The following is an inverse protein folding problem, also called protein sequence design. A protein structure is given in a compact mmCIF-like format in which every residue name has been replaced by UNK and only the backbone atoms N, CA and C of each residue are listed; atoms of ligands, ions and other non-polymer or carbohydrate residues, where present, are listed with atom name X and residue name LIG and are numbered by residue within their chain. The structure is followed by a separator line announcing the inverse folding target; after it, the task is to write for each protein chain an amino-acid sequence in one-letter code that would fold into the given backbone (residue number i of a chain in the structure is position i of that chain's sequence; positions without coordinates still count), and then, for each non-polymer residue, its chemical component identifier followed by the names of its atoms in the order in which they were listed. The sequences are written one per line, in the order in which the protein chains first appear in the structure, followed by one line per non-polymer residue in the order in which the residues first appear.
data_IF_772220649924
#
_entry.id   IF_772220649924
#
_cell.length_a   1.000
_cell.length_b   1.000
_cell.length_c   1.000
_cell.angle_alpha   90.00
_cell.angle_beta   90.00
_cell.angle_gamma   90.00
#
_symmetry.space_group_name_H-M   'P 1'
#
loop_
_entity.id
_entity.type
_entity.pdbx_description
1 polymer ?
#
# COMPACT_ATOMS: atom_id res chain seq x y z
N UNK A 1 -0.60 -50.80 34.36
CA UNK A 1 0.55 -50.29 34.37
C UNK A 1 1.73 -50.93 35.28
N UNK A 2 2.70 -51.30 35.20
CA UNK A 2 3.26 -51.69 36.61
C UNK A 2 4.16 -50.49 37.11
N UNK A 3 4.17 -50.61 38.28
CA UNK A 3 5.15 -49.53 39.42
C UNK A 3 6.17 -48.65 38.18
N UNK A 4 6.59 -47.33 37.65
CA UNK A 4 7.48 -46.89 36.82
C UNK A 4 6.78 -47.06 35.42
N UNK A 5 6.19 -47.34 35.13
CA UNK A 5 5.62 -47.06 33.72
C UNK A 5 5.52 -45.56 33.22
N UNK A 6 5.52 -44.75 32.06
CA UNK A 6 4.93 -43.72 31.71
C UNK A 6 3.77 -43.98 30.55
N UNK A 7 2.25 -43.30 31.11
CA UNK A 7 1.85 -43.11 29.68
C UNK A 7 1.66 -42.06 29.07
N UNK A 8 2.02 -41.80 27.56
CA UNK A 8 2.15 -40.73 27.25
C UNK A 8 0.90 -40.82 26.37
N UNK A 9 -0.08 -39.73 26.42
CA UNK A 9 -1.16 -39.31 25.51
C UNK A 9 -0.92 -37.93 24.51
N UNK A 10 -1.19 -38.11 23.44
CA UNK A 10 -0.43 -36.90 22.43
C UNK A 10 -2.33 -36.74 22.01
N UNK A 11 -2.80 -35.49 21.71
CA UNK A 11 -3.81 -35.30 21.24
C UNK A 11 -3.31 -33.54 20.49
N UNK A 12 -3.56 -34.48 18.95
CA UNK A 12 -3.02 -33.46 18.31
C UNK A 12 -4.28 -32.23 17.66
N UNK A 13 -3.97 -31.12 17.93
CA UNK A 13 -4.76 -29.98 17.83
C UNK A 13 -4.45 -28.62 16.88
N UNK A 14 -5.40 -28.47 15.83
CA UNK A 14 -4.79 -27.55 14.92
C UNK A 14 -5.49 -25.61 15.54
N UNK A 15 -5.05 -24.81 15.20
CA UNK A 15 -5.27 -23.40 15.65
C UNK A 15 -6.79 -23.21 14.38
N UNK A 16 -7.46 -22.59 14.88
CA UNK A 16 -8.44 -22.58 13.90
C UNK A 16 -8.02 -21.22 13.21
N UNK A 17 -8.45 -20.83 12.24
CA UNK A 17 -8.11 -19.93 11.13
C UNK A 17 -8.65 -18.40 11.32
N UNK A 18 -9.32 -18.25 11.90
CA UNK A 18 -10.38 -17.29 12.44
C UNK A 18 -9.36 -16.21 13.95
N UNK A 19 -8.20 -17.10 14.30
CA UNK A 19 -8.03 -17.26 15.18
C UNK A 19 -6.32 -16.41 14.92
N UNK A 20 -5.98 -16.39 13.58
CA UNK A 20 -5.05 -15.84 13.56
C UNK A 20 -5.47 -14.31 12.89
N UNK A 21 -6.35 -13.61 12.63
CA UNK A 21 -7.45 -12.34 12.24
C UNK A 21 -7.32 -11.24 13.92
N UNK A 22 -7.46 -12.20 15.16
CA UNK A 22 -7.42 -11.75 16.27
C UNK A 22 -6.22 -12.09 16.68
N UNK A 23 -5.09 -13.08 17.08
CA UNK A 23 -4.23 -13.19 17.54
C UNK A 23 -4.88 -13.71 18.99
N UNK A 24 -3.91 -13.77 19.65
CA UNK A 24 -4.25 -13.94 21.27
C UNK A 24 -3.25 -15.28 22.03
N UNK A 25 -3.56 -15.04 23.34
CA UNK A 25 -2.73 -16.17 24.24
C UNK A 25 -3.87 -17.52 24.71
N UNK A 26 -3.89 -18.45 24.40
CA UNK A 26 -4.99 -19.66 24.61
C UNK A 26 -3.96 -20.55 25.48
N UNK A 27 -4.63 -21.01 26.57
CA UNK A 27 -4.42 -21.77 27.38
C UNK A 27 -5.01 -23.14 27.79
N UNK A 28 -3.94 -24.28 27.57
CA UNK A 28 -5.01 -25.41 28.08
C UNK A 28 -4.31 -25.95 29.39
N UNK A 29 -4.96 -26.69 30.23
CA UNK A 29 -4.66 -27.38 31.39
C UNK A 29 -5.52 -28.59 31.36
N UNK A 30 -4.67 -29.68 31.56
CA UNK A 30 -5.24 -31.22 31.34
C UNK A 30 -5.40 -31.46 33.40
N UNK A 31 -6.55 -32.57 33.24
CA UNK A 31 -6.63 -33.05 34.61
C UNK A 31 -6.28 -34.73 34.53
N UNK A 32 -5.88 -35.32 35.44
CA UNK A 32 -5.70 -36.79 35.69
C UNK A 32 -7.07 -37.12 36.53
N UNK A 33 -7.61 -37.87 36.53
CA UNK A 33 -8.33 -38.89 38.07
C UNK A 33 -8.25 -40.16 37.53
N UNK A 34 -7.57 -40.38 39.21
CA UNK A 34 -6.81 -41.72 39.33
C UNK A 34 -7.23 -41.74 40.69
N UNK A 35 -8.35 -43.09 40.95
CA UNK A 35 -8.89 -43.57 42.55
C UNK A 35 -10.13 -42.31 43.06
N UNK A 36 -10.50 -41.46 41.92
CA UNK A 36 -11.46 -40.68 42.69
C UNK A 36 -10.82 -39.21 42.91
N UNK A 37 -9.50 -38.98 42.66
CA UNK A 37 -8.87 -38.10 43.09
C UNK A 37 -8.17 -37.60 41.57
N UNK A 38 -8.76 -35.64 41.81
CA UNK A 38 -8.10 -35.25 40.46
C UNK A 38 -6.59 -34.66 40.65
N UNK A 39 -5.64 -34.48 39.80
CA UNK A 39 -4.92 -33.91 39.65
C UNK A 39 -4.75 -33.15 38.42
N UNK A 40 -4.41 -31.75 38.68
CA UNK A 40 -3.79 -31.00 37.36
C UNK A 40 -2.73 -30.80 37.12
N UNK A 41 -2.54 -30.72 36.21
CA UNK A 41 -1.14 -30.52 35.27
C UNK A 41 -1.23 -28.80 35.03
N UNK A 42 0.55 -28.68 35.03
CA UNK A 42 0.93 -27.08 34.20
C UNK A 42 -0.07 -26.95 33.06
N UNK A 43 -0.39 -25.41 33.22
CA UNK A 43 -1.23 -24.97 32.22
C UNK A 43 -0.21 -24.35 31.25
N UNK A 44 -0.25 -25.41 29.90
CA UNK A 44 0.53 -25.04 28.44
C UNK A 44 -0.04 -23.86 27.86
N UNK A 45 0.56 -22.98 27.37
CA UNK A 45 0.46 -21.51 26.90
C UNK A 45 0.99 -21.30 25.80
N UNK A 46 0.23 -21.01 24.92
CA UNK A 46 0.22 -21.14 22.91
C UNK A 46 0.06 -19.29 22.80
N UNK A 47 0.57 -18.77 21.85
CA UNK A 47 0.44 -17.35 21.33
C UNK A 47 0.42 -17.64 20.03
N UNK A 48 -1.29 -17.08 19.63
CA UNK A 48 -1.45 -17.12 18.00
C UNK A 48 -1.05 -15.62 17.77
N UNK A 49 0.17 -15.41 16.92
CA UNK A 49 0.52 -13.86 16.20
C UNK A 49 -1.06 -13.25 15.62
N UNK A 50 -1.34 -12.05 15.84
CA UNK A 50 -2.10 -11.66 14.80
C UNK A 50 -1.45 -11.05 13.10
N UNK A 51 -2.65 -12.03 12.30
CA UNK A 51 -1.66 -10.92 10.77
C UNK A 51 -2.34 -9.55 10.53
N UNK A 52 -1.17 -8.82 10.78
CA UNK A 52 -1.23 -7.42 10.83
C UNK A 52 -1.29 -6.66 9.13
N UNK A 53 -1.01 -6.99 8.03
CA UNK A 53 -0.25 -6.44 7.07
C UNK A 53 -0.73 -5.22 6.61
N UNK A 54 -0.05 -4.31 5.94
CA UNK A 54 -0.28 -2.88 5.87
C UNK A 54 0.21 -2.64 4.18
N UNK A 55 -0.57 -1.70 3.53
CA UNK A 55 -0.52 -1.04 2.38
C UNK A 55 -0.26 0.24 2.64
N UNK A 56 0.76 0.99 1.57
CA UNK A 56 0.85 2.20 1.89
C UNK A 56 1.14 2.47 0.12
N UNK A 57 1.28 3.60 -0.74
CA UNK A 57 1.56 4.23 -1.73
C UNK A 57 3.04 4.77 -1.93
N UNK A 58 4.22 4.61 -2.57
CA UNK A 58 5.38 5.26 -2.32
C UNK A 58 5.97 5.43 -3.73
N UNK A 59 6.93 6.77 -3.75
CA UNK A 59 7.47 6.57 -5.41
C UNK A 59 8.81 5.77 -6.10
N UNK A 60 9.71 5.25 -4.72
CA UNK A 60 10.08 3.54 -4.81
C UNK A 60 10.38 3.19 -3.61
N UNK A 61 11.49 2.22 -3.78
CA UNK A 61 10.86 1.29 -2.34
C UNK A 61 12.60 2.52 -1.05
N UNK A 62 13.09 3.39 -1.69
CA UNK A 62 13.73 3.98 -0.76
C UNK A 62 13.20 5.38 -0.19
N UNK A 63 12.04 5.52 -1.25
CA UNK A 63 11.32 6.61 -0.37
C UNK A 63 10.73 6.50 0.77
N UNK A 64 10.87 7.04 1.97
CA UNK A 64 10.09 7.12 3.00
C UNK A 64 8.79 8.30 2.95
N UNK A 65 8.69 8.72 2.16
CA UNK A 65 7.49 9.28 2.11
C UNK A 65 6.07 8.85 0.99
N UNK A 66 5.01 8.70 2.16
CA UNK A 66 3.57 8.10 1.47
C UNK A 66 3.21 9.12 1.11
N UNK A 67 2.50 8.25 -0.02
CA UNK A 67 1.90 9.45 -1.44
C UNK A 67 0.11 8.77 -0.80
N UNK A 68 -0.56 8.18 0.47
CA UNK A 68 -1.49 7.61 0.55
C UNK A 68 -2.37 9.06 1.03
N UNK A 69 -3.56 9.27 0.42
CA UNK A 69 -3.83 10.54 0.92
C UNK A 69 -3.54 11.91 -0.12
N UNK A 70 -2.71 11.47 -1.02
CA UNK A 70 -2.06 12.21 -2.05
C UNK A 70 -2.36 12.25 -3.26
N UNK A 71 -1.65 13.12 -3.91
CA UNK A 71 -1.70 13.15 -5.54
C UNK A 71 -0.64 12.37 -6.57
N UNK A 72 -1.02 11.86 -7.06
CA UNK A 72 -0.66 10.81 -8.17
C UNK A 72 -0.83 11.48 -9.62
N UNK A 73 0.12 11.91 -10.23
CA UNK A 73 -0.07 12.13 -11.36
C UNK A 73 -0.36 11.36 -12.72
N UNK A 74 -1.25 12.37 -13.46
CA UNK A 74 -0.86 11.28 -15.03
C UNK A 74 0.24 10.67 -15.69
N UNK A 75 0.42 9.48 -15.82
CA UNK A 75 1.50 8.87 -16.38
C UNK A 75 3.10 8.95 -15.65
N UNK A 76 2.51 9.13 -14.35
CA UNK A 76 3.34 8.90 -13.12
C UNK A 76 3.65 7.39 -12.78
N UNK A 77 4.80 6.95 -12.55
CA UNK A 77 5.40 5.43 -12.02
C UNK A 77 5.30 5.91 -10.35
N UNK A 78 4.76 5.12 -9.75
CA UNK A 78 5.21 4.96 -8.63
C UNK A 78 4.84 3.28 -7.58
N UNK A 79 5.04 2.77 -6.89
CA UNK A 79 4.66 1.93 -6.33
C UNK A 79 3.97 1.47 -4.94
N UNK A 80 2.68 0.62 -5.53
CA UNK A 80 2.25 -0.17 -4.18
C UNK A 80 3.13 -0.90 -3.37
N UNK A 81 3.42 -0.31 -2.01
CA UNK A 81 3.81 -0.97 -1.10
C UNK A 81 3.25 -2.23 -0.31
N UNK A 82 3.28 -3.48 -0.17
CA UNK A 82 2.72 -4.40 0.70
C UNK A 82 3.50 -4.96 1.64
N UNK A 83 3.47 -4.87 3.05
CA UNK A 83 3.98 -4.98 3.85
C UNK A 83 3.31 -6.30 4.73
N UNK A 84 4.17 -7.03 4.56
CA UNK A 84 3.24 -8.35 5.17
C UNK A 84 3.44 -8.05 6.90
N UNK A 85 3.09 -9.36 7.71
CA UNK A 85 2.93 -9.96 8.70
C UNK A 85 4.08 -10.18 9.21
N UNK A 86 4.23 -9.76 10.53
CA UNK A 86 5.75 -10.28 11.52
C UNK A 86 5.23 -11.64 11.73
N UNK A 87 5.71 -12.71 11.13
CA UNK A 87 6.07 -13.78 11.74
C UNK A 87 7.02 -13.93 12.76
N UNK A 88 6.43 -14.34 14.30
CA UNK A 88 7.48 -14.61 15.19
C UNK A 88 8.44 -15.63 15.43
N UNK A 89 9.45 -15.29 16.21
CA UNK A 89 10.14 -16.10 16.81
C UNK A 89 9.90 -17.39 17.47
N UNK A 90 10.13 -18.16 17.72
CA UNK A 90 9.74 -19.70 18.62
C UNK A 90 8.52 -19.82 18.55
N UNK A 91 7.67 -19.87 17.22
CA UNK A 91 7.36 -20.81 17.13
C UNK A 91 6.98 -22.12 16.87
N UNK A 92 6.09 -22.57 17.14
CA UNK A 92 5.87 -24.08 17.26
C UNK A 92 5.29 -24.81 15.66
N UNK A 93 5.02 -23.84 14.67
CA UNK A 93 4.85 -24.09 13.31
C UNK A 93 5.82 -23.60 12.37
N UNK A 94 6.04 -24.39 11.27
CA UNK A 94 6.94 -24.29 10.23
C UNK A 94 5.95 -23.19 8.92
N UNK A 95 6.66 -22.00 8.71
CA UNK A 95 6.07 -21.47 7.74
C UNK A 95 6.59 -22.13 6.40
N UNK A 96 5.39 -22.33 5.56
CA UNK A 96 5.04 -22.75 4.58
C UNK A 96 4.33 -21.61 3.67
N UNK A 97 3.51 -21.13 3.69
CA UNK A 97 3.21 -19.90 2.98
C UNK A 97 3.18 -18.25 3.14
N UNK A 98 3.62 -17.67 2.76
CA UNK A 98 3.55 -16.30 2.84
C UNK A 98 3.62 -15.46 1.35
N UNK A 99 2.33 -14.99 1.53
CA UNK A 99 1.73 -14.38 -0.63
C UNK A 99 1.02 -12.97 0.20
N UNK A 100 1.37 -12.42 -1.17
CA UNK A 100 0.63 -11.27 -1.31
C UNK A 100 -0.27 -11.05 -2.83
N UNK A 101 -1.48 -10.90 -2.28
CA UNK A 101 -2.81 -10.96 -3.27
C UNK A 101 -3.19 -8.95 -3.25
N UNK A 102 -2.58 -8.60 -4.62
CA UNK A 102 -3.13 -7.10 -5.07
C UNK A 102 -4.24 -7.43 -6.50
N UNK A 103 -5.42 -6.86 -5.75
CA UNK A 103 -6.41 -6.51 -7.10
C UNK A 103 -6.67 -5.11 -7.04
N UNK A 104 -5.74 -4.80 -7.78
CA UNK A 104 -5.47 -3.06 -8.22
C UNK A 104 -6.56 -2.75 -9.63
N UNK A 105 -6.98 -1.64 -9.36
CA UNK A 105 -7.80 -0.74 -9.88
C UNK A 105 -7.05 -0.94 -11.65
N UNK A 106 -6.98 -2.07 -12.78
CA UNK A 106 -6.75 -1.82 -14.10
C UNK A 106 -7.66 -1.09 -15.23
N UNK A 107 -8.41 -0.29 -14.41
CA UNK A 107 -8.87 0.83 -15.58
C UNK A 107 -8.10 2.40 -15.32
N UNK A 108 -7.54 2.25 -13.94
CA UNK A 108 -6.74 3.56 -13.48
C UNK A 108 -5.04 3.53 -13.68
N UNK A 109 -4.96 2.18 -13.04
CA UNK A 109 -3.66 1.99 -13.08
C UNK A 109 -2.87 0.24 -13.95
N UNK A 110 -1.61 0.84 -14.30
CA UNK A 110 -0.80 -0.28 -14.94
C UNK A 110 -0.06 -0.96 -14.27
N UNK A 111 0.21 -2.55 -14.34
CA UNK A 111 1.02 -2.80 -13.32
C UNK A 111 2.57 -3.17 -14.36
N UNK A 112 3.56 -2.63 -14.34
CA UNK A 112 4.37 -2.82 -15.33
C UNK A 112 5.45 -4.23 -15.26
N UNK A 113 4.94 -5.06 -14.49
CA UNK A 113 5.41 -6.12 -14.69
C UNK A 113 7.22 -5.93 -13.96
N UNK A 114 6.78 -5.53 -13.13
CA UNK A 114 8.50 -4.62 -12.44
C UNK A 114 7.81 -5.04 -10.58
N UNK A 115 8.64 -6.17 -9.57
CA UNK A 115 8.39 -5.98 -8.39
C UNK A 115 9.86 -6.24 -8.02
N UNK A 116 9.76 -5.77 -6.26
CA UNK A 116 10.68 -6.22 -5.83
C UNK A 116 10.57 -6.54 -4.24
N UNK A 117 10.95 -7.35 -3.34
CA UNK A 117 10.84 -7.99 -2.39
C UNK A 117 11.73 -7.59 -1.34
N UNK A 118 11.89 -7.15 -0.51
CA UNK A 118 12.61 -7.29 0.82
C UNK A 118 12.51 -7.47 2.10
N UNK A 119 13.17 -8.11 2.70
CA UNK A 119 13.74 -7.94 4.48
C UNK A 119 13.14 -7.23 5.18
N UNK A 120 12.15 -7.07 6.08
CA UNK A 120 12.13 -5.59 6.55
C UNK A 120 12.89 -6.07 8.47
N UNK A 121 12.61 -7.61 8.48
CA UNK A 121 13.67 -8.10 9.75
C UNK A 121 14.82 -9.00 9.53
N UNK A 122 15.72 -8.85 10.51
CA UNK A 122 16.55 -10.18 10.40
C UNK A 122 16.20 -11.29 10.59
N UNK A 123 16.84 -12.05 9.82
CA UNK A 123 16.70 -13.71 10.25
C UNK A 123 17.65 -14.75 9.86
N UNK A 124 17.80 -15.74 10.06
CA UNK A 124 18.38 -17.12 9.46
C UNK A 124 17.84 -18.41 8.72
N UNK A 125 18.60 -19.06 8.15
CA UNK A 125 18.11 -20.25 7.60
C UNK A 125 18.97 -21.53 7.96
N UNK A 126 18.65 -22.71 7.41
CA UNK A 126 19.28 -24.05 8.41
C UNK A 126 20.48 -24.08 7.81
N UNK A 127 20.23 -23.38 6.64
CA UNK A 127 21.67 -23.67 5.92
C UNK A 127 23.16 -22.72 6.58
N UNK A 128 22.29 -21.73 7.42
CA UNK A 128 23.24 -20.55 8.36
C UNK A 128 23.38 -19.79 7.09
N UNK A 129 22.67 -19.24 5.95
CA UNK A 129 22.77 -17.90 5.43
C UNK A 129 21.68 -17.46 6.16
N UNK A 130 22.70 -16.10 6.44
CA UNK A 130 21.48 -14.80 7.32
C UNK A 130 21.22 -13.88 6.32
N UNK A 131 20.34 -13.19 6.61
CA UNK A 131 19.68 -12.47 5.83
C UNK A 131 19.67 -11.04 6.62
N UNK A 132 19.62 -9.81 6.46
CA UNK A 132 19.63 -8.74 7.16
C UNK A 132 17.98 -7.74 6.78
N UNK A 133 17.54 -7.03 7.34
CA UNK A 133 16.52 -6.02 6.86
C UNK A 133 17.03 -5.14 6.06
N UNK A 134 16.31 -4.75 5.06
CA UNK A 134 16.46 -4.23 3.25
C UNK A 134 17.26 -5.48 2.76
N UNK A 135 17.67 -6.40 2.97
CA UNK A 135 18.60 -7.14 2.13
C UNK A 135 17.33 -7.57 1.30
N UNK A 136 17.55 -8.22 -0.36
CA UNK A 136 16.48 -8.27 -1.48
C UNK A 136 16.03 -9.97 -1.26
N UNK A 137 15.09 -10.26 -1.67
CA UNK A 137 14.14 -11.65 -1.56
C UNK A 137 13.48 -11.91 -2.75
N UNK A 138 13.61 -11.36 -3.94
CA UNK A 138 13.07 -11.19 -5.02
C UNK A 138 13.36 -12.34 -5.69
N UNK A 139 14.37 -13.04 -5.82
CA UNK A 139 14.91 -14.24 -5.61
C UNK A 139 14.14 -15.51 -5.37
N UNK A 140 13.59 -15.41 -3.86
CA UNK A 140 12.82 -16.25 -3.63
C UNK A 140 11.31 -16.40 -3.81
N UNK A 141 10.99 -15.55 -4.75
CA UNK A 141 9.56 -15.41 -4.95
C UNK A 141 9.15 -15.95 -6.44
N UNK A 142 7.92 -15.69 -6.71
CA UNK A 142 7.34 -15.54 -8.16
C UNK A 142 5.99 -15.10 -7.94
N UNK A 143 5.53 -14.41 -9.11
CA UNK A 143 4.48 -13.59 -9.64
C UNK A 143 3.45 -14.41 -10.46
N UNK A 144 2.33 -14.53 -10.22
CA UNK A 144 1.39 -14.57 -11.25
C UNK A 144 0.48 -13.51 -11.19
N UNK A 145 0.07 -13.40 -12.70
CA UNK A 145 -0.71 -11.79 -12.97
C UNK A 145 -1.86 -11.86 -13.83
N UNK A 146 -2.74 -11.33 -13.56
CA UNK A 146 -3.58 -11.14 -14.44
C UNK A 146 -3.97 -9.93 -14.91
N UNK A 147 -3.58 -9.17 -15.57
CA UNK A 147 -3.50 -8.06 -16.50
C UNK A 147 -4.89 -7.26 -16.50
N UNK A 148 -5.74 -8.43 -17.45
CA UNK A 148 -7.09 -7.87 -17.55
C UNK A 148 -7.84 -7.68 -16.46
N UNK A 149 -7.42 -8.75 -15.23
CA UNK A 149 -8.53 -8.36 -14.12
C UNK A 149 -7.82 -7.56 -13.13
N UNK A 150 -6.88 -7.10 -13.07
CA UNK A 150 -5.48 -5.71 -12.28
C UNK A 150 -4.98 -6.65 -11.01
N UNK A 151 -5.26 -8.03 -11.27
CA UNK A 151 -4.70 -8.71 -10.03
C UNK A 151 -2.92 -9.49 -10.29
N UNK A 152 -2.33 -9.36 -9.07
CA UNK A 152 -1.04 -9.84 -9.30
C UNK A 152 -0.83 -10.16 -7.61
N UNK A 153 -0.33 -11.97 -7.99
CA UNK A 153 -0.05 -12.69 -6.45
C UNK A 153 1.38 -12.57 -6.85
N UNK A 154 2.13 -12.16 -5.57
CA UNK A 154 3.73 -12.59 -5.15
C UNK A 154 3.21 -13.77 -4.07
N UNK A 155 4.24 -14.59 -4.00
CA UNK A 155 3.98 -16.06 -3.49
C UNK A 155 5.66 -16.25 -3.27
N UNK A 156 6.06 -16.44 -1.70
CA UNK A 156 7.48 -17.31 -1.50
C UNK A 156 7.74 -18.15 -1.96
N UNK A 157 8.69 -18.85 -2.38
CA UNK A 157 9.15 -20.33 -2.40
C UNK A 157 9.02 -21.14 -1.07
N UNK A 158 8.02 -22.34 -0.80
CA UNK A 158 7.67 -22.86 0.11
C UNK A 158 9.12 -23.37 0.54
N UNK A 159 10.03 -24.26 -0.26
CA UNK A 159 11.48 -24.85 0.27
C UNK A 159 12.32 -23.81 1.30
N UNK A 160 12.27 -22.27 0.69
CA UNK A 160 12.83 -21.33 1.54
C UNK A 160 12.25 -20.88 2.38
N UNK A 161 10.60 -20.43 2.31
CA UNK A 161 10.09 -20.45 3.85
C UNK A 161 10.34 -21.51 4.62
N UNK A 162 10.76 -22.92 4.25
CA UNK A 162 10.36 -23.65 5.31
C UNK A 162 12.03 -24.00 6.27
N UNK A 163 12.71 -23.45 5.01
CA UNK A 163 14.54 -23.00 5.54
C UNK A 163 14.53 -21.97 7.02
N UNK A 164 13.61 -21.10 7.27
CA UNK A 164 13.89 -20.19 7.81
C UNK A 164 13.56 -20.63 9.23
N UNK A 165 15.03 -20.28 10.07
CA UNK A 165 14.84 -20.95 11.21
C UNK A 165 13.41 -20.59 12.11
N UNK A 166 13.27 -21.65 12.72
CA UNK A 166 12.08 -20.99 14.16
C UNK A 166 12.34 -20.41 15.04
N UNK A 167 13.23 -20.19 15.17
CA UNK A 167 14.15 -18.90 16.45
C UNK A 167 14.35 -18.11 15.82
N UNK A 168 14.25 -17.63 14.20
CA UNK A 168 13.94 -16.41 13.74
C UNK A 168 12.98 -15.46 13.35
N UNK A 169 12.49 -14.43 13.52
CA UNK A 169 11.23 -13.29 13.05
C UNK A 169 11.82 -13.76 11.42
N UNK A 170 9.96 -13.10 10.49
CA UNK A 170 10.48 -13.44 9.34
C UNK A 170 9.08 -12.43 8.74
N UNK A 171 9.83 -11.64 8.27
CA UNK A 171 8.87 -10.01 7.51
C UNK A 171 9.20 -9.89 6.10
N UNK A 172 8.63 -9.87 5.12
CA UNK A 172 9.13 -9.25 3.44
C UNK A 172 7.87 -8.02 3.50
N UNK A 173 8.48 -7.22 2.96
CA UNK A 173 8.27 -5.84 2.08
C UNK A 173 7.84 -6.47 0.71
N UNK A 174 7.00 -6.14 -0.02
CA UNK A 174 6.94 -6.09 -1.93
C UNK A 174 6.52 -4.37 -2.31
N UNK A 175 7.30 -4.30 -3.44
CA UNK A 175 7.17 -3.21 -4.05
C UNK A 175 6.62 -3.52 -5.60
N UNK A 176 5.31 -3.15 -5.90
CA UNK A 176 4.25 -3.39 -7.05
C UNK A 176 5.02 -1.97 -7.96
N UNK A 177 5.43 -1.83 -8.81
CA UNK A 177 5.86 -0.88 -9.88
C UNK A 177 4.68 -0.75 -10.86
N UNK A 178 3.98 0.69 -10.76
CA UNK A 178 2.54 1.09 -11.18
C UNK A 178 2.36 2.12 -12.42
N UNK A 179 1.89 2.33 -12.92
CA UNK A 179 1.82 3.67 -14.18
C UNK A 179 0.27 4.15 -14.03
N UNK A 180 0.10 5.46 -13.36
CA UNK A 180 -1.20 5.87 -13.86
C UNK A 180 -1.21 5.77 -14.67
N UNK A 181 -2.76 5.66 -14.98
CA UNK A 181 -3.05 5.40 -16.70
C UNK A 181 -4.32 6.63 -17.07
N UNK A 182 -5.33 6.72 -15.71
CA UNK A 182 -6.33 7.45 -15.71
C UNK A 182 -6.51 8.47 -14.40
N UNK A 183 -7.17 9.74 -14.65
CA UNK A 183 -7.64 10.52 -13.84
C UNK A 183 -8.74 10.11 -12.97
N UNK A 184 -9.06 10.28 -11.53
CA UNK A 184 -9.87 9.91 -10.83
C UNK A 184 -9.45 9.45 -9.46
N UNK A 185 -10.29 9.34 -8.58
CA UNK A 185 -9.69 8.56 -7.35
C UNK A 185 -9.40 7.38 -6.74
N UNK A 186 -8.69 6.52 -6.89
CA UNK A 186 -7.99 5.30 -6.69
C UNK A 186 -7.99 4.26 -5.30
N UNK A 187 -8.55 3.77 -4.96
CA UNK A 187 -8.90 3.14 -3.55
C UNK A 187 -8.23 1.66 -3.71
N UNK A 188 -7.37 1.11 -3.25
CA UNK A 188 -6.73 0.17 -3.34
C UNK A 188 -6.11 -0.55 -1.98
N UNK A 189 -6.86 -2.11 -1.92
CA UNK A 189 -5.98 -3.28 -0.72
C UNK A 189 -5.28 -3.85 -1.23
N UNK A 190 -4.76 -4.94 -0.46
CA UNK A 190 -4.38 -6.22 -0.69
C UNK A 190 -4.43 -7.40 0.13
N UNK A 191 -4.46 -8.83 -0.23
CA UNK A 191 -4.66 -9.90 0.74
C UNK A 191 -3.35 -10.68 0.71
N UNK A 192 -3.17 -10.39 2.71
CA UNK A 192 -2.41 -11.47 2.85
C UNK A 192 -2.67 -13.01 3.64
N UNK A 193 -1.71 -13.33 2.92
CA UNK A 193 -2.04 -14.72 3.51
C UNK A 193 -0.03 -15.42 4.01
N UNK A 194 -0.20 -15.73 5.16
CA UNK A 194 0.30 -16.60 6.04
C UNK A 194 -0.55 -17.82 6.94
N UNK A 195 0.54 -19.48 6.14
CA UNK A 195 0.32 -20.45 6.22
C UNK A 195 -1.50 -20.58 6.30
N UNK A 196 -1.91 -20.14 5.24
CA UNK A 196 -3.73 -20.90 4.66
C UNK A 196 -4.31 -19.87 5.62
N UNK A 197 -3.67 -18.51 6.26
CA UNK A 197 -4.93 -17.79 7.05
C UNK A 197 -4.66 -16.36 5.84
N UNK A 198 -5.32 -15.61 5.71
CA UNK A 198 -5.78 -14.78 4.87
C UNK A 198 -6.60 -13.62 5.59
N UNK A 199 -6.32 -12.56 5.51
CA UNK A 199 -6.33 -11.20 5.61
C UNK A 199 -6.15 -10.00 4.71
N UNK A 200 -6.77 -8.84 4.91
CA UNK A 200 -6.93 -7.89 4.27
C UNK A 200 -6.15 -6.78 4.91
N UNK A 201 -5.85 -6.26 3.97
CA UNK A 201 -4.90 -4.79 4.75
C UNK A 201 -5.58 -3.72 4.65
N UNK A 202 -5.16 -2.58 5.06
CA UNK A 202 -5.89 -0.89 5.58
C UNK A 202 -6.06 -0.50 3.79
N UNK A 203 -6.74 -0.24 3.28
CA UNK A 203 -7.07 0.47 2.01
C UNK A 203 -6.34 2.00 2.41
N UNK A 204 -5.39 2.06 0.76
CA UNK A 204 -4.62 3.48 0.31
C UNK A 204 -5.60 4.35 -0.63
N UNK A 205 -5.47 5.74 -0.35
CA UNK A 205 -6.31 6.58 -1.24
C UNK A 205 -5.37 7.36 -2.09
N UNK A 206 -5.46 7.57 -3.48
CA UNK A 206 -4.51 8.37 -4.53
C UNK A 206 -5.67 8.99 -5.37
N UNK A 207 -5.31 10.45 -5.65
CA UNK A 207 -5.56 11.32 -6.12
C UNK A 207 -5.12 11.46 -7.89
N UNK A 208 -6.26 11.41 -8.67
CA UNK A 208 -5.17 12.70 -9.58
C UNK A 208 -6.13 13.04 -10.55
N UNK A 209 -5.56 14.51 -10.74
CA UNK A 209 -6.72 15.35 -11.19
C UNK A 209 -7.08 15.49 -12.36
N UNK A 210 -8.17 16.00 -13.15
CA UNK A 210 -8.30 15.71 -14.53
C UNK A 210 -7.55 17.20 -15.22
N UNK A 211 -6.90 16.15 -16.62
CA UNK A 211 -6.19 17.08 -17.15
C UNK A 211 -7.42 18.35 -17.93
N UNK A 212 -6.82 19.94 -17.56
CA UNK A 212 -7.40 21.09 -17.88
C UNK A 212 -8.10 20.95 -19.57
N UNK A 213 -9.09 20.47 -19.44
CA UNK A 213 -9.50 20.43 -20.83
C UNK A 213 -9.34 21.68 -21.83
N UNK A 214 -8.60 21.47 -22.60
CA UNK A 214 -7.77 22.84 -23.51
C UNK A 214 -9.56 23.42 -23.77
N UNK A 215 -9.45 24.95 -23.61
CA UNK A 215 -10.63 25.34 -23.78
C UNK A 215 -10.78 25.56 -25.86
N UNK A 216 -12.33 24.88 -26.09
CA UNK A 216 -12.36 24.36 -27.40
C UNK A 216 -12.08 25.92 -28.10
N UNK A 217 -11.17 25.98 -29.14
CA UNK A 217 -11.04 26.76 -30.13
C UNK A 217 -12.43 27.01 -30.82
N UNK A 218 -13.27 28.42 -30.33
CA UNK A 218 -14.58 28.35 -30.40
C UNK A 218 -14.50 28.78 -32.29
N UNK A 219 -14.66 28.46 -33.47
CA UNK A 219 -15.15 28.00 -34.81
C UNK A 219 -14.86 30.06 -34.43
N UNK A 220 -13.45 30.36 -35.49
CA UNK A 220 -13.59 31.63 -35.69
C UNK A 220 -14.69 32.19 -37.07
N UNK A 221 -15.55 32.50 -36.29
CA UNK A 221 -16.57 33.10 -37.23
C UNK A 221 -15.95 34.29 -38.40
N UNK A 222 -16.61 33.98 -39.14
CA UNK A 222 -15.95 34.54 -40.56
C UNK A 222 -15.49 36.19 -40.41
N UNK A 223 -14.82 36.74 -40.18
CA UNK A 223 -14.71 37.54 -40.07
C UNK A 223 -15.77 38.79 -41.64
N UNK A 224 -16.60 39.47 -40.56
CA UNK A 224 -17.82 40.10 -41.61
C UNK A 224 -16.96 41.21 -42.17
N UNK A 225 -16.51 41.52 -43.35
CA UNK A 225 -15.99 42.48 -43.77
C UNK A 225 -17.00 43.54 -43.92
N UNK A 226 -16.33 44.91 -42.84
CA UNK A 226 -17.09 45.84 -42.99
C UNK A 226 -17.39 46.37 -43.78
N UNK A 227 -18.04 47.28 -44.38
CA UNK A 227 -18.04 48.08 -45.61
C UNK A 227 -17.46 49.31 -45.51
N UNK A 228 -16.32 49.80 -46.22
CA UNK A 228 -15.84 50.87 -46.29
C UNK A 228 -16.54 51.75 -46.76
N UNK A 229 -16.52 52.32 -45.63
CA UNK A 229 -17.70 54.02 -45.93
C UNK A 229 -16.60 54.69 -45.32
N UNK A 230 -15.97 55.35 -46.07
CA UNK A 230 -14.92 56.69 -45.47
C UNK A 230 -15.49 57.52 -44.83
N UNK A 231 -15.49 57.83 -43.66
CA UNK A 231 -15.63 59.01 -42.20
C UNK A 231 -14.60 59.23 -41.93
N UNK A 232 -13.56 60.32 -42.14
CA UNK A 232 -12.62 60.73 -41.09
C UNK A 232 -13.04 61.04 -39.54
N UNK A 233 -12.17 59.93 -38.80
CA UNK A 233 -12.43 60.20 -37.56
C UNK A 233 -11.69 61.27 -36.05
N UNK A 234 -12.49 61.92 -36.08
CA UNK A 234 -11.78 63.63 -36.00
C UNK A 234 -11.05 63.08 -34.96
N UNK A 235 -10.22 63.64 -34.56
CA UNK A 235 -8.93 63.81 -33.85
C UNK A 235 -9.57 63.95 -32.09
N UNK A 236 -10.70 64.29 -31.80
CA UNK A 236 -11.09 64.96 -30.67
C UNK A 236 -11.51 63.76 -29.50
N UNK A 237 -11.91 62.01 -30.37
CA UNK A 237 -12.01 61.37 -29.31
C UNK A 237 -11.01 60.68 -28.90
N UNK A 238 -9.93 60.95 -29.44
CA UNK A 238 -8.31 60.04 -28.81
C UNK A 238 -8.07 60.68 -27.21
N UNK A 239 -8.37 61.74 -27.63
CA UNK A 239 -7.92 63.10 -26.34
C UNK A 239 -9.03 62.63 -24.98
N UNK A 240 -9.73 62.55 -25.19
CA UNK A 240 -11.05 62.11 -23.94
C UNK A 240 -10.99 61.24 -23.64
N UNK A 241 -10.01 60.02 -23.93
CA UNK A 241 -9.68 58.76 -23.64
C UNK A 241 -8.35 58.56 -22.76
N UNK A 242 -7.57 59.38 -23.27
CA UNK A 242 -6.30 59.58 -22.23
C UNK A 242 -6.43 60.32 -21.03
N UNK A 243 -7.36 61.26 -20.91
CA UNK A 243 -7.59 61.99 -19.71
C UNK A 243 -8.25 61.48 -18.69
N UNK A 244 -9.41 60.12 -19.14
CA UNK A 244 -9.53 59.74 -18.09
C UNK A 244 -8.93 58.46 -17.27
N UNK A 245 -7.98 57.63 -18.21
CA UNK A 245 -7.27 56.32 -17.83
C UNK A 245 -6.29 57.41 -17.01
N UNK A 246 -5.68 58.54 -16.51
CA UNK A 246 -4.81 59.15 -16.08
C UNK A 246 -5.20 59.62 -14.76
N UNK A 247 -6.58 59.23 -14.44
CA UNK A 247 -7.15 59.61 -13.34
C UNK A 247 -7.57 58.63 -12.89
N UNK A 248 -7.57 57.28 -13.04
CA UNK A 248 -7.98 56.30 -12.56
C UNK A 248 -6.27 55.72 -11.70
N UNK A 249 -5.48 56.34 -12.27
CA UNK A 249 -4.11 55.68 -11.64
C UNK A 249 -3.54 56.98 -10.63
N UNK A 250 -3.99 58.41 -10.64
CA UNK A 250 -3.90 59.14 -9.47
C UNK A 250 -4.46 58.52 -8.05
N UNK A 251 -6.23 57.99 -8.31
CA UNK A 251 -6.90 57.99 -7.07
C UNK A 251 -6.26 56.50 -6.76
N UNK A 252 -5.52 55.58 -7.34
CA UNK A 252 -4.91 54.48 -6.56
C UNK A 252 -3.76 54.52 -6.16
N UNK A 253 -2.98 55.68 -6.98
CA UNK A 253 -1.76 55.47 -5.93
C UNK A 253 -1.80 56.42 -5.02
N UNK A 254 -2.77 57.72 -4.77
CA UNK A 254 -3.23 58.09 -3.12
C UNK A 254 -3.95 57.89 -2.54
N UNK A 255 -4.60 56.33 -2.33
CA UNK A 255 -5.56 55.58 -1.48
C UNK A 255 -4.34 54.37 -0.90
N UNK A 256 -3.36 54.03 -1.73
CA UNK A 256 -1.89 53.40 -1.18
C UNK A 256 -1.34 54.06 0.12
N UNK A 257 -1.17 55.04 -0.15
CA UNK A 257 -0.14 56.58 0.91
C UNK A 257 -1.13 56.25 2.03
N UNK A 258 -2.23 56.45 1.87
CA UNK A 258 -3.15 56.44 3.55
C UNK A 258 -3.04 55.41 4.47
N UNK A 259 -2.75 54.30 3.73
CA UNK A 259 -2.59 52.90 4.80
C UNK A 259 -1.19 52.75 5.08
N UNK A 260 -0.30 53.65 5.04
CA UNK A 260 1.05 53.48 5.85
C UNK A 260 1.63 54.49 6.75
N UNK A 261 -0.06 55.40 7.63
CA UNK A 261 0.64 56.40 7.93
C UNK A 261 -0.17 56.28 9.39
#
# INVERSE_FOLDING_TARGET
MQAGEVLTITNPMTVKKELGQTGGKYENTAYQVDFGMAYVTETAVNNVPKIEPKKDVVIDHLSKESLDGKEVKMNQTFNYKLVGSLVPKDRSEQLFEYKFSDDYDETHDEYQGVYQVFATVDFETSDGQKFKAGDELTKFTSQVVDKAKGKVDISFDGAFLKSILETSEFQAEVYLQMTRIQSGAVENTYYHTVNGVEVVSNTVVTQTPEEPKTPEEHPQQPERSLPSTGEQASAELLLAGLTMGSLATGLLYSKRKKKEA
#
